data_IF_698681969365
#
_entry.id   IF_698681969365
#
_cell.length_a   1.000
_cell.length_b   1.000
_cell.length_c   1.000
_cell.angle_alpha   90.00
_cell.angle_beta   90.00
_cell.angle_gamma   90.00
#
_symmetry.space_group_name_H-M   'P 1'
#
loop_
_entity.id
_entity.type
_entity.pdbx_description
1 polymer ?
#
# COMPACT_ATOMS: atom_id res chain seq x y z
N UNK A 1 -10.67 22.57 18.88
CA UNK A 1 -11.65 21.48 19.09
C UNK A 1 -12.39 21.81 17.50
N UNK A 2 -11.76 21.03 16.56
CA UNK A 2 -11.97 21.01 15.29
C UNK A 2 -11.75 19.61 14.98
N UNK A 3 -12.87 18.85 14.37
CA UNK A 3 -13.11 17.54 14.34
C UNK A 3 -12.39 17.08 12.83
N UNK A 4 -11.03 16.83 13.03
CA UNK A 4 -10.11 16.04 12.17
C UNK A 4 -11.23 14.61 11.94
N UNK A 5 -10.64 14.63 10.40
CA UNK A 5 -11.84 13.55 9.37
C UNK A 5 -11.15 12.34 9.02
N UNK A 6 -11.60 11.13 8.75
CA UNK A 6 -10.64 10.22 8.43
C UNK A 6 -10.15 10.19 7.18
N UNK A 7 -9.12 9.19 6.50
CA UNK A 7 -8.62 8.83 5.15
C UNK A 7 -8.79 7.77 5.34
N UNK A 8 -9.93 7.06 4.87
CA UNK A 8 -10.71 5.81 4.89
C UNK A 8 -10.89 4.79 3.53
N UNK A 9 -10.49 3.91 3.49
CA UNK A 9 -10.70 2.27 2.68
C UNK A 9 -11.79 1.82 3.01
N UNK A 10 -12.95 1.80 2.03
CA UNK A 10 -14.01 0.81 2.14
C UNK A 10 -14.16 0.02 1.14
N UNK A 11 -14.37 -1.24 2.03
CA UNK A 11 -14.50 -2.87 0.94
C UNK A 11 -15.71 -2.79 1.10
N UNK A 12 -16.20 -3.03 -0.25
CA UNK A 12 -18.00 -3.46 -0.06
C UNK A 12 -18.08 -5.80 -0.70
N UNK A 13 -19.30 -5.46 -0.27
CA UNK A 13 -19.93 -6.86 -0.82
C UNK A 13 -20.18 -6.38 -1.85
N UNK A 14 -20.61 -7.68 -3.28
CA UNK A 14 -21.32 -7.89 -3.96
C UNK A 14 -23.14 -7.43 -4.03
N UNK A 15 -23.55 -6.99 -2.92
CA UNK A 15 -24.83 -6.63 -2.09
C UNK A 15 -24.87 -5.06 -1.92
N UNK A 16 -23.64 -4.52 -2.22
CA UNK A 16 -23.48 -3.11 -1.43
C UNK A 16 -23.26 -2.82 -0.42
N UNK A 17 -22.89 -4.26 0.64
CA UNK A 17 -22.84 -3.68 1.92
C UNK A 17 -21.60 -3.81 2.22
N UNK A 18 -21.29 -2.49 3.43
CA UNK A 18 -19.23 -2.26 4.01
C UNK A 18 -19.49 -3.89 4.59
N UNK A 19 -18.28 -4.28 4.27
CA UNK A 19 -17.77 -5.76 4.82
C UNK A 19 -16.68 -5.17 6.01
N UNK A 20 -15.84 -4.00 5.17
CA UNK A 20 -14.78 -3.18 6.55
C UNK A 20 -14.48 -2.45 6.12
N UNK A 21 -13.66 -1.47 6.87
CA UNK A 21 -13.18 0.01 6.84
C UNK A 21 -12.01 -0.57 7.17
N UNK A 22 -10.85 0.76 6.15
CA UNK A 22 -9.36 1.08 7.09
C UNK A 22 -9.75 2.54 6.91
N UNK A 23 -8.43 3.03 8.32
CA UNK A 23 -8.16 4.34 8.50
C UNK A 23 -7.04 3.99 8.16
N UNK A 24 -6.42 5.29 7.44
CA UNK A 24 -4.90 4.88 7.20
C UNK A 24 -4.51 5.25 8.09
N UNK A 25 -3.31 4.75 8.30
CA UNK A 25 -2.35 5.16 9.88
C UNK A 25 -1.08 5.73 10.09
N UNK A 26 -0.36 6.06 8.66
CA UNK A 26 0.47 6.70 8.50
C UNK A 26 -0.08 8.00 7.57
N UNK A 27 0.28 9.44 8.46
CA UNK A 27 0.07 10.85 7.96
C UNK A 27 1.37 10.72 6.68
N UNK A 28 0.70 10.90 5.72
CA UNK A 28 1.38 12.16 4.96
C UNK A 28 2.37 13.76 5.00
N UNK A 29 3.28 13.72 6.28
CA UNK A 29 3.47 15.05 6.95
C UNK A 29 5.59 14.99 6.41
N UNK A 30 5.36 15.43 5.35
CA UNK A 30 6.33 15.15 4.13
C UNK A 30 7.29 16.68 4.18
N UNK A 31 8.58 17.26 4.14
CA UNK A 31 9.25 18.34 3.19
C UNK A 31 9.74 17.70 2.56
N UNK A 32 9.41 18.08 1.01
CA UNK A 32 10.07 17.66 -0.56
C UNK A 32 10.74 18.42 -0.56
N UNK A 33 11.52 17.98 -1.56
CA UNK A 33 13.15 18.61 -2.02
C UNK A 33 13.02 19.52 -3.15
N UNK A 34 11.62 19.54 -3.30
CA UNK A 34 10.97 20.89 -4.21
C UNK A 34 10.83 21.78 -3.53
N UNK A 35 10.53 22.25 -2.36
CA UNK A 35 9.98 22.94 -0.96
C UNK A 35 8.46 22.77 -1.03
N UNK A 36 7.87 21.85 -1.27
CA UNK A 36 5.95 21.33 -1.21
C UNK A 36 6.60 20.73 0.27
N UNK A 37 5.60 21.13 1.03
CA UNK A 37 5.20 20.93 2.98
C UNK A 37 4.05 20.38 2.57
N UNK A 38 4.04 18.76 2.87
CA UNK A 38 2.25 17.79 3.32
C UNK A 38 2.14 17.78 4.98
N UNK A 39 1.40 18.25 4.74
CA UNK A 39 1.16 17.74 6.71
C UNK A 39 -0.47 17.64 6.43
N UNK A 40 -0.56 15.86 6.35
CA UNK A 40 -2.05 15.01 6.02
C UNK A 40 -2.71 15.50 7.58
N UNK A 41 -1.83 14.82 8.11
CA UNK A 41 -2.12 15.28 9.62
C UNK A 41 -2.96 16.76 10.14
N UNK A 42 -3.12 17.67 10.06
CA UNK A 42 -3.84 18.57 10.36
C UNK A 42 -4.95 19.05 10.01
N UNK A 43 -5.54 17.84 9.03
CA UNK A 43 -7.01 17.54 8.34
C UNK A 43 -7.65 15.96 8.70
N UNK A 44 -6.44 15.27 8.73
CA UNK A 44 -6.73 13.61 9.23
C UNK A 44 -6.40 13.04 10.34
N UNK A 45 -6.97 12.46 11.03
CA UNK A 45 -6.69 11.60 12.09
C UNK A 45 -6.18 10.07 11.69
N UNK A 46 -5.29 9.58 12.31
CA UNK A 46 -4.60 8.31 12.13
C UNK A 46 -4.94 7.70 12.35
N UNK A 47 -5.22 6.48 11.87
CA UNK A 47 -5.91 5.02 12.09
C UNK A 47 -4.99 4.25 13.22
N UNK A 48 -5.54 3.26 13.65
CA UNK A 48 -4.83 2.75 15.09
C UNK A 48 -4.59 0.83 14.75
N UNK A 49 -5.34 0.48 13.59
CA UNK A 49 -5.34 -0.79 12.96
C UNK A 49 -5.15 -1.41 11.69
N UNK A 50 -4.20 -2.31 11.70
CA UNK A 50 -4.11 -3.05 10.37
C UNK A 50 -5.32 -3.86 9.98
N UNK A 51 -5.95 -3.88 9.07
CA UNK A 51 -6.98 -4.89 8.85
C UNK A 51 -6.88 -6.18 7.14
N UNK A 52 -7.82 -7.12 8.03
CA UNK A 52 -7.46 -7.83 6.58
C UNK A 52 -9.54 -8.35 6.27
N UNK A 53 -9.58 -8.83 5.35
CA UNK A 53 -10.71 -8.97 4.88
C UNK A 53 -10.92 -10.11 4.19
N UNK A 54 -11.57 -11.42 4.69
CA UNK A 54 -11.91 -12.89 4.06
C UNK A 54 -13.04 -12.47 2.57
N UNK A 55 -11.91 -13.22 1.20
CA UNK A 55 -12.35 -12.95 0.04
C UNK A 55 -12.73 -14.51 -0.12
N UNK A 56 -13.28 -15.36 -1.30
CA UNK A 56 -13.50 -16.66 -1.50
C UNK A 56 -12.76 -17.26 -2.14
N UNK A 57 -11.25 -15.89 -2.14
CA UNK A 57 -10.40 -16.75 -3.01
C UNK A 57 -8.92 -16.26 -2.22
N UNK A 58 -9.09 -16.00 -1.21
CA UNK A 58 -8.15 -15.63 -0.21
C UNK A 58 -8.23 -14.34 0.84
N UNK A 59 -6.59 -13.95 1.38
CA UNK A 59 -7.79 -12.58 2.30
C UNK A 59 -6.71 -11.55 2.23
N UNK A 60 -7.58 -10.08 1.72
CA UNK A 60 -6.98 -8.88 1.53
C UNK A 60 -6.43 -8.07 2.45
N UNK A 61 -5.02 -7.44 2.71
CA UNK A 61 -5.05 -6.78 3.45
C UNK A 61 -5.13 -5.16 2.96
N UNK A 62 -5.37 -4.61 3.93
CA UNK A 62 -5.78 -2.97 3.35
C UNK A 62 -4.59 -1.99 3.74
N UNK A 63 -4.19 -1.18 3.53
CA UNK A 63 -3.56 -0.01 3.61
C UNK A 63 -3.81 1.41 2.41
N UNK A 64 -3.38 2.40 2.68
CA UNK A 64 -3.43 3.36 1.80
C UNK A 64 -2.08 4.43 1.63
N UNK A 65 -1.39 4.67 0.32
CA UNK A 65 -1.04 5.40 -0.11
C UNK A 65 0.33 5.63 0.69
N UNK A 66 0.85 6.28 1.80
CA UNK A 66 2.41 6.43 2.40
C UNK A 66 2.50 5.18 3.02
N UNK A 67 1.26 4.36 3.98
CA UNK A 67 1.07 3.60 4.17
C UNK A 67 2.69 2.55 3.68
N UNK A 68 2.62 2.50 2.25
CA UNK A 68 3.84 1.37 1.67
C UNK A 68 5.11 1.86 2.13
N UNK A 69 5.07 2.90 2.75
CA UNK A 69 6.90 2.94 3.14
C UNK A 69 6.98 2.53 4.34
N UNK A 70 6.13 1.84 5.22
CA UNK A 70 6.17 1.11 6.39
C UNK A 70 6.22 -0.18 6.22
N UNK A 71 7.34 -1.23 6.20
CA UNK A 71 7.09 -2.28 5.72
C UNK A 71 6.41 -3.34 6.93
N UNK A 72 6.80 -2.49 8.02
CA UNK A 72 6.73 -3.59 9.00
C UNK A 72 4.81 -3.50 9.09
N UNK A 73 4.49 -3.00 8.59
CA UNK A 73 2.27 -2.94 8.62
C UNK A 73 2.53 -3.88 7.13
N UNK A 74 2.97 -4.12 6.13
CA UNK A 74 2.65 -5.33 5.07
C UNK A 74 3.26 -6.76 5.92
N UNK A 75 4.31 -6.50 6.28
CA UNK A 75 4.64 -8.02 7.58
C UNK A 75 4.18 -8.47 7.96
N UNK A 76 3.26 -7.28 8.93
CA UNK A 76 2.20 -7.61 9.88
C UNK A 76 0.67 -8.49 9.18
N UNK A 77 0.19 -7.96 8.02
CA UNK A 77 -0.71 -8.22 7.51
C UNK A 77 -0.39 -9.45 6.75
N UNK A 78 0.63 -10.13 5.98
CA UNK A 78 1.26 -10.98 5.50
C UNK A 78 1.86 -12.38 6.38
N UNK A 79 1.31 -11.51 8.06
CA UNK A 79 2.02 -13.01 8.57
C UNK A 79 0.48 -13.46 9.25
N UNK A 80 -0.34 -12.71 9.23
CA UNK A 80 -1.80 -12.68 9.61
C UNK A 80 -2.40 -13.72 8.69
N UNK A 81 -1.59 -13.79 7.38
CA UNK A 81 -1.99 -14.59 6.09
C UNK A 81 -2.76 -13.66 4.99
N UNK A 82 -2.50 -12.71 4.80
CA UNK A 82 -2.81 -11.69 3.70
C UNK A 82 -2.56 -12.55 2.83
N UNK A 83 -2.96 -12.80 1.82
CA UNK A 83 -2.39 -12.88 0.32
C UNK A 83 -2.54 -12.18 -0.79
N UNK A 84 -2.80 -11.31 -0.75
CA UNK A 84 -3.14 -9.87 -1.57
C UNK A 84 -3.19 -8.80 -0.70
N UNK A 85 -2.55 -7.65 -1.26
CA UNK A 85 -2.59 -6.27 -0.48
C UNK A 85 -2.62 -5.03 -1.60
N UNK A 86 -4.21 -4.20 -0.88
CA UNK A 86 -4.49 -2.80 -1.63
C UNK A 86 -3.55 -1.63 -1.04
N UNK A 87 -3.67 -1.14 -1.93
CA UNK A 87 -2.76 0.15 -1.69
C UNK A 87 -3.07 1.57 -2.71
N UNK A 88 -4.51 1.96 -2.43
CA UNK A 88 -4.78 3.18 -3.06
C UNK A 88 -4.26 4.05 -2.87
N UNK A 89 -3.53 5.19 -3.78
CA UNK A 89 -2.94 6.19 -3.77
C UNK A 89 -2.84 7.17 -4.26
N UNK A 90 -2.58 8.21 -3.77
CA UNK A 90 -1.98 9.83 -4.76
C UNK A 90 -1.01 10.29 -4.42
N UNK A 91 0.39 9.63 -4.92
CA UNK A 91 1.62 9.66 -5.10
C UNK A 91 2.10 10.77 -5.98
N UNK A 92 2.71 12.01 -4.78
CA UNK A 92 3.36 13.01 -5.58
C UNK A 92 4.09 12.76 -7.12
N UNK A 93 3.82 13.35 -8.21
CA UNK A 93 4.94 13.24 -8.94
C UNK A 93 6.26 12.63 -9.04
N UNK A 94 7.32 13.53 -8.17
CA UNK A 94 8.34 13.47 -7.92
C UNK A 94 8.66 12.32 -7.14
N UNK A 95 7.67 12.20 -5.86
CA UNK A 95 7.93 10.50 -4.95
C UNK A 95 7.69 9.36 -5.96
N UNK A 96 6.87 9.52 -6.81
CA UNK A 96 6.20 8.72 -7.54
C UNK A 96 7.34 7.81 -8.67
N UNK A 97 7.64 9.13 -9.48
CA UNK A 97 8.89 8.42 -10.22
C UNK A 97 10.36 8.20 -9.27
N UNK A 98 10.30 8.13 -8.55
CA UNK A 98 11.67 7.56 -7.77
C UNK A 98 11.15 6.24 -6.72
N UNK A 99 9.92 6.31 -5.94
CA UNK A 99 9.94 5.15 -5.15
C UNK A 99 8.62 4.22 -5.76
N UNK A 100 7.59 4.68 -6.15
CA UNK A 100 6.21 3.76 -6.52
C UNK A 100 6.70 2.31 -6.95
N UNK A 101 6.88 2.01 -7.78
CA UNK A 101 7.33 0.60 -8.57
C UNK A 101 8.00 0.19 -7.83
N UNK A 102 9.51 0.58 -6.96
CA UNK A 102 10.27 -0.04 -5.91
C UNK A 102 9.69 -0.39 -4.79
N UNK A 103 8.54 0.30 -4.28
CA UNK A 103 8.44 0.00 -2.87
C UNK A 103 7.40 -0.66 -3.57
N UNK A 104 6.13 -1.21 -4.40
CA UNK A 104 4.86 -1.37 -4.35
C UNK A 104 5.64 -3.21 -4.87
N UNK A 105 6.78 -3.58 -5.28
CA UNK A 105 7.42 -4.70 -5.81
C UNK A 105 8.06 -4.78 -4.21
N UNK A 106 9.08 -4.14 -3.64
CA UNK A 106 9.52 -4.76 -2.50
C UNK A 106 8.28 -5.01 -1.25
N UNK A 107 7.43 -4.32 -1.26
CA UNK A 107 5.99 -5.18 -0.91
C UNK A 107 5.51 -6.56 -1.13
N UNK A 108 5.59 -6.71 -2.87
CA UNK A 108 4.99 -8.17 -3.18
C UNK A 108 6.46 -8.82 -2.48
N UNK A 109 7.09 -8.82 -2.82
CA UNK A 109 8.71 -9.58 -2.66
C UNK A 109 8.67 -10.08 -1.27
N UNK A 110 8.79 -9.27 -0.65
CA UNK A 110 8.99 -9.72 0.85
C UNK A 110 7.50 -10.42 1.68
N UNK A 111 6.53 -10.43 1.25
CA UNK A 111 5.13 -10.88 1.85
C UNK A 111 5.08 -12.18 0.88
N UNK A 112 5.38 -12.16 -0.30
CA UNK A 112 4.89 -13.23 -1.50
C UNK A 112 3.40 -13.16 -1.84
N UNK A 113 2.90 -11.57 -1.33
CA UNK A 113 1.53 -11.55 -1.78
C UNK A 113 1.59 -11.03 -3.43
N UNK A 114 0.00 -10.96 -3.78
CA UNK A 114 0.32 -10.27 -5.01
C UNK A 114 0.08 -8.38 -4.56
N UNK A 115 -0.39 -7.52 -5.08
CA UNK A 115 -0.30 -6.03 -4.92
C UNK A 115 -1.10 -5.24 -6.01
N UNK A 116 -2.25 -4.94 -5.56
CA UNK A 116 -2.91 -4.12 -6.32
C UNK A 116 -3.32 -2.49 -5.85
N UNK A 117 -2.22 -1.72 -7.03
CA UNK A 117 -2.14 -0.42 -6.30
C UNK A 117 -2.44 0.66 -7.28
N UNK A 118 -3.99 0.91 -7.02
CA UNK A 118 -5.16 1.75 -7.84
C UNK A 118 -4.39 3.31 -7.87
N UNK A 119 -4.17 4.12 -8.44
CA UNK A 119 -3.11 5.30 -7.99
C UNK A 119 -4.60 6.65 -9.42
N UNK A 120 -4.02 7.73 -8.18
CA UNK A 120 -4.71 8.81 -9.05
C UNK A 120 -3.28 9.44 -9.53
N UNK A 121 -3.96 9.71 -11.10
CA UNK A 121 -3.15 10.35 -12.35
C UNK A 121 -3.33 11.43 -12.86
N UNK A 122 -2.65 12.35 -13.44
CA UNK A 122 -2.97 13.49 -14.28
C UNK A 122 -2.53 14.57 -13.35
N UNK A 123 -3.61 15.84 -13.60
CA UNK A 123 -3.35 16.93 -12.88
C UNK A 123 -5.06 16.85 -12.78
N UNK A 124 -4.75 17.48 -11.30
CA UNK A 124 -5.88 17.54 -10.25
C UNK A 124 -6.50 19.14 -10.55
N UNK A 125 -8.21 19.19 -10.83
CA UNK A 125 -8.86 20.99 -10.89
C UNK A 125 -8.49 21.29 -9.34
N UNK A 126 -8.43 22.56 -9.50
CA UNK A 126 -8.50 23.22 -8.53
C UNK A 126 -6.73 23.45 -7.40
N UNK A 127 -6.84 23.04 -7.24
CA UNK A 127 -5.65 23.07 -6.67
C UNK A 127 -3.93 23.22 -7.66
N UNK A 128 -4.22 22.45 -8.76
CA UNK A 128 -3.27 22.24 -10.00
C UNK A 128 -1.84 21.09 -9.57
N UNK A 129 -2.17 20.11 -8.48
CA UNK A 129 -1.80 19.00 -8.08
C UNK A 129 -1.33 17.90 -8.84
N UNK A 130 -0.20 17.59 -8.88
CA UNK A 130 -0.07 16.47 -9.94
C UNK A 130 0.72 15.26 -9.34
N UNK A 131 -0.40 14.26 -9.52
CA UNK A 131 -0.20 12.76 -9.14
C UNK A 131 0.61 11.93 -10.21
N UNK A 132 1.08 11.19 -9.72
CA UNK A 132 1.85 10.09 -10.59
C UNK A 132 1.66 8.94 -11.30
N UNK A 133 0.56 8.76 -11.46
CA UNK A 133 -0.61 7.83 -11.57
C UNK A 133 0.14 6.36 -11.74
N UNK A 134 0.35 5.76 -12.53
CA UNK A 134 1.23 4.54 -12.69
C UNK A 134 0.71 2.92 -11.84
N UNK A 135 -1.22 3.49 -11.88
CA UNK A 135 -2.34 2.19 -11.37
C UNK A 135 -0.94 0.55 -11.79
N UNK A 136 -0.83 -0.29 -10.46
CA UNK A 136 -0.08 -1.30 -10.66
C UNK A 136 -0.58 -2.18 -10.37
N UNK A 137 -0.62 -3.67 -10.89
CA UNK A 137 -0.70 -5.01 -10.43
C UNK A 137 0.50 -5.79 -10.55
N UNK A 138 1.09 -6.18 -9.63
CA UNK A 138 2.62 -6.64 -9.22
C UNK A 138 2.00 -8.39 -8.51
N UNK A 139 3.04 -9.03 -8.94
CA UNK A 139 2.75 -10.80 -8.48
C UNK A 139 3.81 -11.23 -7.67
N UNK A 140 3.22 -12.24 -6.86
CA UNK A 140 4.57 -12.27 -5.55
C UNK A 140 5.49 -12.48 -5.81
N UNK A 141 6.58 -12.55 -6.83
CA UNK A 141 7.45 -12.49 -7.30
C UNK A 141 8.18 -11.48 -7.57
N UNK A 142 7.26 -10.14 -7.21
CA UNK A 142 7.89 -8.72 -7.74
C UNK A 142 7.66 -8.38 -9.26
N UNK A 143 7.20 -9.33 -10.11
CA UNK A 143 6.78 -9.24 -11.79
C UNK A 143 5.64 -8.02 -11.68
N UNK A 144 5.62 -6.98 -12.77
CA UNK A 144 4.63 -6.59 -12.79
C UNK A 144 3.52 -6.94 -13.85
N UNK A 145 2.82 -7.57 -13.26
CA UNK A 145 2.01 -7.78 -13.98
C UNK A 145 0.68 -6.82 -15.10
N UNK A 146 0.74 -5.78 -14.58
CA UNK A 146 -0.21 -4.87 -15.52
C UNK A 146 0.40 -3.23 -15.08
N UNK A 147 0.41 -2.05 -16.21
CA UNK A 147 0.60 -1.08 -15.11
C UNK A 147 0.01 0.02 -16.18
N UNK A 148 -0.70 0.98 -15.26
CA UNK A 148 -1.84 1.74 -16.33
C UNK A 148 -0.97 2.77 -16.62
N UNK A 149 -0.04 3.17 -17.01
CA UNK A 149 0.84 4.34 -17.39
C UNK A 149 -0.02 5.89 -16.51
N UNK A 150 -0.09 7.06 -17.09
CA UNK A 150 -0.45 8.38 -16.83
C UNK A 150 -1.91 8.49 -17.18
N UNK A 151 -1.99 7.31 -18.06
CA UNK A 151 -3.92 7.78 -18.36
C UNK A 151 -4.69 7.66 -17.34
N UNK A 152 -5.57 8.16 -18.12
CA UNK A 152 -7.33 7.65 -17.24
C UNK A 152 -7.57 6.53 -17.44
N UNK A 153 -7.88 5.57 -17.18
CA UNK A 153 -8.40 3.86 -17.47
C UNK A 153 -8.04 2.76 -16.51
N UNK A 154 -8.27 1.79 -17.15
CA UNK A 154 -7.97 0.60 -16.24
C UNK A 154 -7.07 -0.29 -16.49
N UNK A 155 -6.50 -1.29 -15.88
CA UNK A 155 -5.80 -2.47 -16.54
C UNK A 155 -6.53 -3.56 -15.21
N UNK A 156 -6.26 -4.88 -16.04
CA UNK A 156 -6.81 -5.93 -15.51
C UNK A 156 -5.49 -7.01 -15.76
N UNK A 157 -5.36 -8.14 -14.93
CA UNK A 157 -4.47 -9.38 -15.06
C UNK A 157 -5.45 -10.58 -14.70
N UNK A 158 -5.03 -11.36 -14.69
CA UNK A 158 -5.12 -13.22 -14.26
C UNK A 158 -4.12 -13.14 -13.23
N UNK A 159 -4.79 -13.73 -12.50
CA UNK A 159 -4.32 -14.07 -10.85
C UNK A 159 -4.85 -15.78 -10.39
N UNK A 160 -3.47 -15.90 -10.49
CA UNK A 160 -3.07 -17.11 -10.31
C UNK A 160 -2.59 -17.65 -8.97
N UNK A 161 -3.56 -17.96 -7.87
CA UNK A 161 -3.66 -17.79 -6.25
C UNK A 161 -2.34 -18.81 -5.63
N UNK A 162 -2.22 -20.00 -6.28
CA UNK A 162 -0.98 -21.03 -6.30
C UNK A 162 0.62 -20.04 -6.12
N UNK A 163 0.64 -19.36 -7.40
CA UNK A 163 2.14 -18.54 -7.08
C UNK A 163 2.32 -18.07 -5.75
N UNK A 164 1.14 -17.79 -5.11
CA UNK A 164 1.43 -17.47 -3.34
C UNK A 164 2.42 -18.02 -2.39
N UNK A 165 1.56 -19.63 -2.79
CA UNK A 165 2.36 -20.56 -2.06
C UNK A 165 3.68 -21.43 -2.57
N UNK A 166 3.85 -20.61 -3.83
CA UNK A 166 4.76 -21.20 -4.73
C UNK A 166 5.91 -20.42 -4.28
N UNK A 167 5.72 -18.94 -4.01
CA UNK A 167 6.71 -17.68 -3.76
C UNK A 167 7.53 -18.19 -2.35
N UNK A 168 6.29 -17.90 -1.57
CA UNK A 168 6.16 -18.03 -0.01
C UNK A 168 6.94 -19.44 0.11
N UNK A 169 6.96 -20.69 -0.69
CA UNK A 169 7.58 -22.00 -1.02
C UNK A 169 9.36 -21.96 -1.14
N UNK A 170 9.36 -20.88 -2.19
CA UNK A 170 10.68 -20.74 -2.50
C UNK A 170 11.78 -20.07 -1.54
N UNK A 171 11.25 -19.03 -1.14
CA UNK A 171 11.71 -18.09 -0.42
C UNK A 171 10.81 -17.34 0.89
N UNK A 172 11.31 -18.47 2.04
CA UNK A 172 10.33 -19.11 3.00
C UNK A 172 10.76 -17.87 4.13
N UNK A 173 10.73 -16.58 3.65
CA UNK A 173 11.50 -15.86 5.12
C UNK A 173 10.10 -15.06 6.01
N UNK A 174 9.07 -15.53 5.36
CA UNK A 174 7.58 -14.74 6.45
C UNK A 174 7.89 -15.51 7.95
N UNK A 175 8.81 -17.18 7.93
CA UNK A 175 8.61 -17.91 8.78
C UNK A 175 10.12 -18.03 9.29
N UNK A 176 10.79 -17.30 8.80
CA UNK A 176 12.64 -17.20 8.84
C UNK A 176 13.05 -16.12 9.99
N UNK A 177 11.87 -15.29 11.04
CA UNK A 177 12.21 -14.17 11.75
C UNK A 177 13.12 -14.76 12.94
N UNK A 178 14.01 -14.09 13.11
CA UNK A 178 14.86 -13.75 14.33
C UNK A 178 14.82 -12.63 15.21
N UNK A 179 15.09 -13.16 16.89
CA UNK A 179 14.97 -11.45 17.24
C UNK A 179 16.36 -11.26 17.36
N UNK A 180 16.93 -9.90 17.66
CA UNK A 180 17.78 -9.39 17.39
C UNK A 180 17.90 -8.29 18.61
N UNK A 181 19.34 -8.08 19.05
CA UNK A 181 19.24 -6.45 19.78
C UNK A 181 18.81 -5.32 19.07
N UNK A 182 17.98 -4.38 18.99
CA UNK A 182 18.01 -3.36 18.39
C UNK A 182 19.37 -2.26 18.98
N UNK A 183 19.88 -1.67 17.69
CA UNK A 183 20.56 -0.62 18.24
C UNK A 183 20.61 0.30 19.11
N UNK A 184 21.34 0.65 19.96
CA UNK A 184 21.08 0.92 21.08
C UNK A 184 22.29 2.62 20.53
N UNK A 185 21.67 3.72 20.34
CA UNK A 185 22.74 5.05 20.50
C UNK A 185 23.78 5.30 21.57
N UNK A 186 24.87 4.88 21.07
CA UNK A 186 25.90 5.82 22.00
C UNK A 186 25.36 6.69 22.33
N UNK A 187 25.10 6.89 23.49
CA UNK A 187 25.10 8.17 24.17
C UNK A 187 26.85 8.96 24.40
N UNK A 188 26.83 9.67 23.43
CA UNK A 188 27.70 11.10 23.46
C UNK A 188 27.40 12.14 24.58
#
# INVERSE_FOLDING_TARGET
>A
GETQVANRSFLFDPRGRIVTTYDKIHMFDVDLPNGERYRESRAFAAGCRAVLADLPWGRLGLSVCYDIRFPHLYRSLAKAGADFLTVPAAFTKVTGEAHWHILLRARAIETGCFVFAPAQTGTHVGDGRKTYGRSLIVGPWGEILADAGTDVGFITADIDTALIAQARGQVPALTHDVDYAVPMAAQE
#
